data_IF_214372628878
#
_entry.id   IF_214372628878
#
_cell.length_a   1.000
_cell.length_b   1.000
_cell.length_c   1.000
_cell.angle_alpha   90.00
_cell.angle_beta   90.00
_cell.angle_gamma   90.00
#
_symmetry.space_group_name_H-M   'P 1'
#
loop_
_entity.id
_entity.type
_entity.pdbx_description
1 polymer ?
#
# COMPACT_ATOMS: atom_id res chain seq x y z
N UNK A 1 -7.50 6.03 23.56
CA UNK A 1 -8.33 6.16 22.53
C UNK A 1 -7.51 5.85 21.25
N UNK A 2 -8.74 5.19 20.35
CA UNK A 2 -7.87 4.71 18.80
C UNK A 2 -8.09 6.12 18.49
N UNK A 3 -6.81 6.68 17.80
CA UNK A 3 -6.83 8.09 16.99
C UNK A 3 -7.76 8.24 15.63
N UNK A 4 -7.73 6.73 15.15
CA UNK A 4 -8.31 6.57 13.70
C UNK A 4 -9.44 5.52 13.81
N UNK A 5 -10.50 5.69 13.05
CA UNK A 5 -11.27 4.53 12.44
C UNK A 5 -10.94 3.87 11.64
N UNK A 6 -10.73 4.69 10.70
CA UNK A 6 -10.28 4.00 9.10
C UNK A 6 -8.93 4.04 8.74
N UNK A 7 -8.28 3.26 8.39
CA UNK A 7 -6.92 3.20 8.06
C UNK A 7 -6.76 2.53 6.53
N UNK A 8 -5.96 3.14 5.43
CA UNK A 8 -5.33 2.55 4.93
C UNK A 8 -4.24 2.26 4.68
N UNK A 9 -3.74 0.77 4.44
CA UNK A 9 -2.45 0.72 5.02
C UNK A 9 -1.80 0.42 3.44
N UNK A 10 -0.17 1.04 3.14
CA UNK A 10 0.08 1.09 1.71
C UNK A 10 1.42 0.06 2.01
N UNK A 11 1.39 -1.18 1.52
CA UNK A 11 2.52 -1.65 1.13
C UNK A 11 3.51 -2.03 0.06
N UNK A 12 4.15 -2.04 -0.39
CA UNK A 12 5.15 -2.07 -1.18
C UNK A 12 5.59 -3.09 -1.33
N UNK A 13 5.86 -4.13 -2.89
CA UNK A 13 5.37 -5.65 -3.34
C UNK A 13 6.37 -5.92 -2.34
N UNK A 14 7.77 -5.45 -2.15
CA UNK A 14 8.51 -6.27 -1.32
C UNK A 14 8.54 -6.24 0.55
N UNK A 15 7.57 -5.71 0.69
CA UNK A 15 6.43 -6.04 1.96
C UNK A 15 6.48 -7.58 2.70
N UNK A 16 6.16 -8.34 1.00
CA UNK A 16 5.66 -9.78 0.91
C UNK A 16 6.75 -10.44 0.74
N UNK A 17 8.34 -9.85 0.61
CA UNK A 17 9.43 -11.03 0.07
C UNK A 17 10.52 -10.92 0.93
N UNK A 18 11.22 -12.14 0.65
CA UNK A 18 12.39 -11.67 1.25
C UNK A 18 13.68 -12.14 0.14
N UNK A 19 14.85 -12.40 1.00
CA UNK A 19 16.04 -12.70 -0.52
C UNK A 19 15.94 -14.14 -1.23
N UNK A 20 15.09 -15.08 -0.61
CA UNK A 20 14.69 -15.89 -1.06
C UNK A 20 13.67 -16.64 -2.26
N UNK A 21 12.24 -15.87 -1.83
CA UNK A 21 11.31 -15.72 -1.82
C UNK A 21 10.85 -14.81 -2.35
N UNK A 22 10.11 -14.56 -3.67
CA UNK A 22 9.17 -13.41 -3.97
C UNK A 22 7.85 -12.91 -3.07
N UNK A 23 7.66 -14.00 -2.63
CA UNK A 23 5.92 -14.07 -2.05
C UNK A 23 6.66 -15.05 -0.38
N UNK A 24 7.09 -14.52 0.53
CA UNK A 24 6.98 -15.35 1.60
C UNK A 24 6.35 -15.83 2.42
N UNK A 25 5.98 -16.83 2.94
CA UNK A 25 5.31 -16.56 4.36
C UNK A 25 5.41 -16.38 5.64
N UNK A 26 6.94 -16.06 5.98
CA UNK A 26 6.83 -15.54 6.96
C UNK A 26 6.99 -13.77 7.30
N UNK A 27 6.73 -13.25 6.03
CA UNK A 27 6.56 -12.00 6.04
C UNK A 27 5.11 -11.61 5.69
N UNK A 28 4.42 -12.65 5.45
CA UNK A 28 2.87 -12.81 5.31
C UNK A 28 1.88 -13.14 6.82
N UNK A 29 2.87 -13.82 6.96
CA UNK A 29 2.50 -14.18 9.08
C UNK A 29 3.08 -12.79 10.15
N UNK A 30 3.69 -12.22 9.32
CA UNK A 30 3.95 -10.66 10.17
C UNK A 30 2.63 -9.64 9.57
N UNK A 31 2.63 -9.60 8.96
CA UNK A 31 1.40 -8.80 8.21
C UNK A 31 -0.04 -9.09 8.78
N UNK A 32 -0.02 -10.30 8.99
CA UNK A 32 -1.29 -11.23 9.93
C UNK A 32 -1.51 -10.87 10.93
N UNK A 33 -0.25 -10.77 11.51
CA UNK A 33 -0.01 -10.04 13.17
C UNK A 33 -0.27 -8.75 13.24
N UNK A 34 0.41 -7.93 12.54
CA UNK A 34 0.10 -6.19 12.65
C UNK A 34 -1.61 -6.25 12.02
N UNK A 35 -1.72 -6.56 11.19
CA UNK A 35 -3.36 -6.26 10.92
C UNK A 35 -4.43 -6.93 12.17
N UNK A 36 -3.98 -8.31 12.46
CA UNK A 36 -4.64 -8.24 13.75
C UNK A 36 -4.58 -7.81 14.63
N UNK A 37 -3.60 -6.78 15.42
CA UNK A 37 -3.44 -5.93 16.01
C UNK A 37 -4.02 -4.86 16.05
N UNK A 38 -4.69 -4.22 14.77
CA UNK A 38 -5.19 -2.95 14.81
C UNK A 38 -6.73 -3.27 14.64
N UNK A 39 -7.02 -4.62 13.80
CA UNK A 39 -8.52 -5.53 14.21
C UNK A 39 -9.08 -4.97 15.66
N UNK A 40 -7.93 -5.82 16.21
CA UNK A 40 -8.21 -6.24 17.73
C UNK A 40 -8.54 -4.68 18.89
N UNK A 41 -7.63 -3.49 18.22
CA UNK A 41 -8.26 -2.01 18.37
C UNK A 41 -9.41 -1.88 17.56
N UNK A 42 -10.37 -2.16 17.32
CA UNK A 42 -11.65 -2.00 16.16
C UNK A 42 -11.34 -1.03 15.13
N UNK A 43 -10.11 -0.93 14.40
CA UNK A 43 -9.62 0.00 13.31
C UNK A 43 -10.11 -1.14 12.40
N UNK A 44 -11.08 -0.20 11.18
CA UNK A 44 -11.30 -0.91 9.47
C UNK A 44 -9.75 -0.46 8.72
N UNK A 45 -9.59 -1.74 8.44
CA UNK A 45 -8.20 -1.68 7.40
C UNK A 45 -8.55 -1.75 6.25
N UNK A 46 -8.19 -1.09 4.67
CA UNK A 46 -7.93 -0.95 3.70
C UNK A 46 -6.43 -1.03 3.63
N UNK A 47 -6.37 -2.08 2.40
CA UNK A 47 -4.62 -2.83 2.09
C UNK A 47 -4.38 -2.32 0.71
N UNK A 48 -3.80 -1.33 0.59
CA UNK A 48 -3.44 -1.24 -1.39
C UNK A 48 -1.69 -2.14 -1.17
N UNK A 49 -1.44 -2.80 -2.16
CA UNK A 49 -0.18 -3.41 -2.33
C UNK A 49 0.68 -3.20 -3.39
N UNK A 50 1.93 -3.05 -3.76
CA UNK A 50 2.52 -2.84 -4.69
C UNK A 50 2.87 -4.57 -5.46
N UNK A 51 3.30 -4.42 -6.50
CA UNK A 51 4.13 -5.44 -7.72
C UNK A 51 5.58 -5.65 -7.70
N UNK A 52 6.37 -4.93 -6.81
CA UNK A 52 7.47 -4.66 -7.25
C UNK A 52 8.99 -6.10 -6.96
N UNK A 53 7.76 -7.22 -6.43
CA UNK A 53 8.95 -8.38 -5.72
C UNK A 53 8.38 -9.28 -6.95
N UNK A 54 7.82 -9.00 -7.70
CA UNK A 54 7.24 -9.62 -9.08
C UNK A 54 7.26 -9.34 -9.97
N UNK A 55 7.36 -7.89 -10.22
CA UNK A 55 7.70 -7.42 -11.49
C UNK A 55 8.42 -5.96 -11.15
N UNK A 56 9.22 -5.90 -12.20
CA UNK A 56 10.07 -4.59 -11.58
C UNK A 56 10.04 -4.13 -13.11
N UNK A 57 8.78 -2.61 -13.92
CA UNK A 57 8.76 -2.23 -14.74
C UNK A 57 9.65 -1.62 -15.20
N UNK A 58 10.41 -0.92 -14.31
CA UNK A 58 11.15 0.24 -14.97
C UNK A 58 13.08 -0.60 -15.56
N UNK A 59 13.14 -1.53 -14.86
CA UNK A 59 13.92 -2.58 -15.78
C UNK A 59 14.02 -2.77 -17.05
N UNK A 60 12.62 -3.47 -17.22
CA UNK A 60 11.93 -4.35 -18.65
C UNK A 60 11.78 -2.57 -19.81
N UNK A 61 11.56 -1.83 -18.93
CA UNK A 61 11.43 -0.53 -20.26
C UNK A 61 12.54 -0.45 -21.23
N UNK A 62 14.08 -0.15 -20.36
CA UNK A 62 14.79 0.03 -20.82
C UNK A 62 15.82 -0.94 -21.55
N UNK A 63 15.21 -2.23 -21.36
CA UNK A 63 15.02 -3.08 -22.52
C UNK A 63 14.04 -2.76 -24.08
N UNK A 64 13.47 -1.76 -23.89
CA UNK A 64 12.60 -1.99 -24.69
C UNK A 64 10.45 -2.34 -24.82
N UNK A 65 10.66 -2.35 -23.67
CA UNK A 65 9.62 -2.83 -23.50
C UNK A 65 8.36 -1.75 -23.69
N UNK A 66 7.25 -1.50 -24.13
CA UNK A 66 6.38 -0.47 -23.91
C UNK A 66 5.61 -0.42 -22.93
N UNK A 67 5.93 1.33 -22.39
CA UNK A 67 5.93 1.59 -20.67
C UNK A 67 4.28 1.25 -20.57
N UNK A 68 3.27 1.21 -21.49
CA UNK A 68 1.78 0.41 -21.15
C UNK A 68 1.58 -0.79 -20.58
N UNK A 69 2.34 -1.54 -21.54
CA UNK A 69 2.06 -2.99 -21.10
C UNK A 69 3.09 -3.36 -20.06
N UNK A 70 4.03 -2.53 -19.59
CA UNK A 70 4.95 -3.12 -18.19
C UNK A 70 4.04 -2.38 -16.97
N UNK A 71 3.48 -1.58 -17.39
CA UNK A 71 2.47 -1.01 -16.29
C UNK A 71 1.21 -2.09 -15.72
N UNK A 72 0.67 -2.56 -17.20
CA UNK A 72 -0.29 -3.56 -17.23
C UNK A 72 0.28 -4.97 -16.11
N UNK A 73 1.21 -4.90 -16.68
CA UNK A 73 2.37 -6.52 -16.19
C UNK A 73 2.06 -5.82 -14.36
N UNK A 74 2.84 -4.70 -14.56
CA UNK A 74 2.91 -4.44 -12.52
C UNK A 74 1.77 -4.61 -12.05
N UNK A 75 0.62 -4.27 -12.70
CA UNK A 75 -0.31 -4.03 -12.04
C UNK A 75 -1.18 -5.93 -11.74
N UNK A 76 -1.26 -6.08 -12.87
CA UNK A 76 -1.17 -7.75 -12.58
C UNK A 76 -0.49 -8.47 -11.68
N UNK A 77 0.69 -8.15 -11.26
CA UNK A 77 1.66 -8.21 -10.19
C UNK A 77 1.13 -8.14 -8.56
N UNK A 78 0.12 -6.88 -8.74
CA UNK A 78 -0.49 -6.39 -7.90
C UNK A 78 -1.42 -7.68 -7.27
N UNK A 79 -2.20 -7.79 -8.25
CA UNK A 79 -2.82 -8.64 -7.93
C UNK A 79 -2.57 -10.21 -7.71
N UNK A 80 -2.12 -10.60 -7.99
CA UNK A 80 -1.33 -12.25 -7.35
C UNK A 80 -0.73 -11.95 -5.96
N UNK A 81 -0.03 -10.57 -5.16
CA UNK A 81 -0.22 -10.16 -4.04
C UNK A 81 -1.34 -9.97 -3.20
N UNK A 82 -2.25 -9.17 -3.52
CA UNK A 82 -3.38 -9.37 -3.04
C UNK A 82 -4.11 -10.61 -2.85
N UNK A 83 -4.45 -11.35 -3.55
CA UNK A 83 -4.85 -12.93 -3.45
C UNK A 83 -3.87 -13.53 -2.34
N UNK A 84 -2.56 -13.57 -2.59
CA UNK A 84 -1.67 -13.99 -1.54
C UNK A 84 -1.88 -13.55 0.11
N UNK A 85 -1.84 -12.08 0.00
CA UNK A 85 -2.43 -11.72 1.00
C UNK A 85 -4.03 -12.23 2.18
N UNK A 86 -4.38 -12.24 0.85
CA UNK A 86 -6.07 -12.32 1.40
C UNK A 86 -6.34 -14.03 1.81
N UNK A 87 -5.57 -15.12 1.04
CA UNK A 87 -5.65 -16.67 1.41
C UNK A 87 -4.52 -16.49 3.25
N UNK A 88 -3.59 -15.60 3.22
CA UNK A 88 -3.53 -15.65 4.45
C UNK A 88 -4.01 -15.35 5.97
N UNK A 89 -4.63 -13.69 5.34
CA UNK A 89 -5.64 -13.21 6.28
C UNK A 89 -7.00 -14.50 6.50
N UNK A 90 -7.13 -15.36 5.42
CA UNK A 90 -8.38 -16.21 5.77
C UNK A 90 -8.00 -17.80 6.85
N UNK A 91 -6.32 -18.11 6.09
CA UNK A 91 -6.11 -19.48 7.29
C UNK A 91 -6.02 -18.82 8.46
N UNK A 92 -5.98 -17.68 8.90
CA UNK A 92 -6.26 -16.98 10.22
C UNK A 92 -7.10 -16.33 10.66
N UNK A 93 -8.19 -16.67 9.96
CA UNK A 93 -9.70 -15.91 9.88
C UNK A 93 -9.77 -14.90 10.26
N UNK A 94 -9.37 -13.77 9.66
CA UNK A 94 -9.44 -12.31 9.17
C UNK A 94 -10.41 -12.33 7.87
N UNK A 95 -11.85 -12.42 8.12
CA UNK A 95 -12.49 -12.33 6.79
C UNK A 95 -11.85 -10.92 6.04
N UNK A 96 -11.49 -11.15 4.34
CA UNK A 96 -10.92 -10.44 3.42
C UNK A 96 -11.62 -10.56 2.13
N UNK A 97 -11.54 -8.94 1.56
CA UNK A 97 -11.59 -9.28 0.14
C UNK A 97 -10.97 -8.54 -0.79
N UNK A 98 -10.87 -9.25 -1.98
CA UNK A 98 -9.93 -8.26 -2.83
C UNK A 98 -10.60 -7.62 -3.95
N UNK A 99 -10.80 -6.26 -4.04
CA UNK A 99 -11.08 -5.69 -5.29
C UNK A 99 -9.82 -5.19 -6.35
N UNK A 100 -10.15 -4.96 -7.02
CA UNK A 100 -9.50 -4.63 -8.66
C UNK A 100 -9.44 -3.96 -9.32
N UNK A 101 -8.75 -2.57 -9.23
CA UNK A 101 -9.30 -1.12 -10.37
C UNK A 101 -9.35 -1.28 -11.53
N UNK A 102 -9.63 -2.56 -12.17
CA UNK A 102 -10.06 -2.95 -13.68
C UNK A 102 -10.59 -4.19 -13.43
N UNK A 103 -11.54 -4.94 -14.41
CA UNK A 103 -12.49 -5.92 -14.38
C UNK A 103 -11.74 -7.13 -14.76
N UNK A 104 -11.44 -8.19 -13.63
CA UNK A 104 -10.73 -9.45 -13.72
C UNK A 104 -11.64 -10.49 -13.78
N UNK A 105 -12.14 -11.15 -14.69
CA UNK A 105 -13.31 -12.35 -14.43
C UNK A 105 -12.68 -13.97 -13.85
N UNK A 106 -13.38 -14.42 -13.91
CA UNK A 106 -13.65 -15.89 -13.12
C UNK A 106 -13.36 -15.55 -11.53
N UNK A 107 -14.49 -14.98 -11.21
CA UNK A 107 -14.33 -15.31 -10.18
C UNK A 107 -12.31 -15.14 -9.00
N UNK A 108 -11.68 -14.30 -10.11
CA UNK A 108 -10.39 -14.34 -9.05
C UNK A 108 -10.75 -13.15 -7.74
N UNK A 109 -10.98 -11.97 -8.34
CA UNK A 109 -11.29 -10.81 -7.77
C UNK A 109 -12.78 -9.80 -7.62
N UNK A 110 -13.23 -9.11 -7.20
CA UNK A 110 -13.84 -8.38 -7.41
C UNK A 110 -13.78 -7.10 -8.19
N UNK A 111 -14.79 -6.45 -8.99
CA UNK A 111 -14.23 -5.20 -9.55
C UNK A 111 -14.68 -4.36 -8.29
N UNK A 112 -13.70 -3.31 -8.45
CA UNK A 112 -13.77 -2.47 -7.33
C UNK A 112 -14.75 -1.30 -7.41
N UNK A 113 -15.66 -1.26 -6.08
CA UNK A 113 -16.77 -0.53 -5.87
C UNK A 113 -17.06 0.39 -4.41
N UNK A 114 -16.96 1.47 -4.51
CA UNK A 114 -16.57 2.50 -3.23
C UNK A 114 -17.38 1.99 -2.42
N UNK A 115 -18.78 1.77 -2.52
CA UNK A 115 -19.82 1.82 -1.10
C UNK A 115 -19.55 0.11 -0.94
N UNK A 116 -19.25 -0.26 -1.81
CA UNK A 116 -19.07 -2.40 -1.32
C UNK A 116 -17.96 -2.07 -0.67
N UNK A 117 -16.94 -1.43 -0.96
CA UNK A 117 -15.69 -1.29 0.14
C UNK A 117 -16.13 -0.92 1.28
N UNK A 118 -16.91 0.26 1.03
CA UNK A 118 -16.85 1.07 2.81
C UNK A 118 -18.07 0.03 3.43
N UNK A 119 -18.44 -1.15 3.19
CA UNK A 119 -19.60 -1.97 3.34
C UNK A 119 -19.19 -2.91 4.30
N UNK A 120 -17.97 -3.53 3.28
CA UNK A 120 -17.15 -4.70 4.16
C UNK A 120 -16.38 -3.94 4.98
N UNK A 121 -15.81 -3.14 5.06
CA UNK A 121 -14.78 -2.14 6.17
C UNK A 121 -15.78 -2.11 7.51
N UNK A 122 -16.91 -1.88 7.18
CA UNK A 122 -17.66 -1.94 8.36
C UNK A 122 -18.58 -3.21 8.62
N UNK A 123 -18.39 -4.26 8.40
CA UNK A 123 -18.31 -5.27 8.74
C UNK A 123 -17.20 -6.06 8.93
N UNK A 124 -16.10 -5.40 9.50
CA UNK A 124 -15.00 -5.88 9.88
C UNK A 124 -14.24 -6.71 8.97
N UNK A 125 -14.25 -6.54 7.92
CA UNK A 125 -13.68 -7.09 6.60
C UNK A 125 -12.10 -6.56 6.51
N UNK A 126 -11.34 -7.00 6.03
CA UNK A 126 -10.01 -6.09 5.45
C UNK A 126 -10.52 -6.62 3.67
N UNK A 127 -10.06 -5.10 3.46
CA UNK A 127 -10.05 -4.70 1.87
C UNK A 127 -9.04 -5.00 1.40
N UNK A 128 -8.40 -5.38 0.42
CA UNK A 128 -7.86 -5.01 -0.18
C UNK A 128 -7.52 -4.73 -1.42
N UNK A 129 -7.09 -3.79 -1.81
CA UNK A 129 -6.96 -3.18 -3.64
C UNK A 129 -5.90 -3.48 -4.46
N UNK A 130 -6.44 -3.94 -5.08
CA UNK A 130 -5.25 -4.85 -6.29
C UNK A 130 -4.87 -3.79 -7.94
N UNK A 131 -4.48 -3.95 -8.64
CA UNK A 131 -4.91 -3.37 -10.08
C UNK A 131 -4.24 -2.03 -9.89
N UNK A 132 -4.21 -1.32 -8.81
CA UNK A 132 -3.89 -0.07 -8.62
C UNK A 132 -4.99 1.11 -9.15
N UNK A 133 -4.50 1.94 -9.77
CA UNK A 133 -5.91 2.82 -9.67
C UNK A 133 -6.79 2.45 -10.56
N UNK A 134 -6.28 1.21 -11.89
CA UNK A 134 -7.44 0.88 -12.46
C UNK A 134 -6.37 1.28 -14.14
N UNK A 135 -5.68 2.48 -14.09
CA UNK A 135 -5.24 2.64 -15.46
C UNK A 135 -3.27 2.70 -14.72
N UNK A 136 -2.86 2.73 -16.38
CA UNK A 136 -1.66 2.23 -16.53
C UNK A 136 -1.21 4.39 -16.35
N UNK A 137 0.15 4.53 -15.69
CA UNK A 137 0.80 5.31 -15.64
C UNK A 137 1.06 6.35 -14.45
N UNK A 138 0.24 5.35 -13.15
CA UNK A 138 0.30 5.88 -11.99
C UNK A 138 0.78 4.80 -11.09
N UNK A 139 1.55 5.32 -9.89
CA UNK A 139 2.18 3.78 -9.13
C UNK A 139 1.25 3.90 -8.04
N UNK A 140 1.23 2.88 -7.36
CA UNK A 140 0.68 2.21 -6.53
C UNK A 140 0.93 3.12 -5.10
N UNK A 141 1.53 4.35 -4.98
CA UNK A 141 1.61 5.64 -4.21
C UNK A 141 0.02 6.02 -4.41
N UNK A 142 -0.10 6.77 -5.97
CA UNK A 142 -1.39 7.22 -6.39
C UNK A 142 -2.69 6.67 -6.03
N UNK A 143 -2.15 4.87 -6.39
CA UNK A 143 -3.79 4.49 -5.88
C UNK A 143 -3.78 4.17 -4.51
N UNK A 144 -3.04 4.55 -3.76
CA UNK A 144 -3.35 4.66 -1.86
C UNK A 144 -3.76 5.68 -1.86
N UNK A 145 -3.50 6.96 -2.21
CA UNK A 145 -4.05 8.23 -2.04
C UNK A 145 -5.90 8.14 -2.70
N UNK A 146 -5.80 7.47 -3.67
CA UNK A 146 -6.85 7.28 -4.42
C UNK A 146 -7.73 6.64 -3.69
N UNK A 147 -7.49 5.54 -3.40
CA UNK A 147 -8.74 5.28 -2.61
C UNK A 147 -8.91 5.26 -1.15
N UNK A 148 -7.60 5.91 -0.33
CA UNK A 148 -8.12 6.33 0.44
C UNK A 148 -9.18 7.73 0.81
N UNK A 149 -9.22 8.38 -0.18
CA UNK A 149 -10.50 8.82 -0.64
C UNK A 149 -11.66 8.87 -1.13
N UNK A 150 -11.41 7.91 -1.59
CA UNK A 150 -12.69 6.92 -1.98
C UNK A 150 -13.44 6.32 -0.78
N UNK A 151 -12.72 5.34 -0.43
CA UNK A 151 -13.20 5.13 1.22
C UNK A 151 -13.43 5.73 2.14
N UNK A 152 -13.35 6.99 2.33
CA UNK A 152 -12.92 8.07 3.77
C UNK A 152 -12.18 7.22 4.92
N UNK A 153 -10.87 7.16 4.27
CA UNK A 153 -9.95 6.48 5.21
C UNK A 153 -9.46 8.17 6.35
N UNK A 154 -8.85 7.68 7.31
CA UNK A 154 -8.84 9.38 7.88
C UNK A 154 -7.22 9.27 7.40
N UNK A 155 -6.71 8.07 7.78
CA UNK A 155 -4.76 8.46 7.28
C UNK A 155 -4.73 7.24 6.54
N UNK A 156 -3.60 7.53 5.54
CA UNK A 156 -2.75 6.57 4.79
C UNK A 156 -1.17 6.07 5.36
N UNK A 157 -0.94 5.08 5.78
CA UNK A 157 -0.23 4.31 7.05
C UNK A 157 0.82 4.12 5.18
N UNK A 158 2.02 4.26 5.25
CA UNK A 158 3.00 3.85 4.20
C UNK A 158 4.11 3.20 5.21
N UNK A 159 4.38 1.69 4.72
CA UNK A 159 5.02 0.60 5.32
C UNK A 159 6.76 0.66 4.38
N UNK A 160 7.41 0.90 4.43
CA UNK A 160 8.50 1.10 4.39
C UNK A 160 10.03 0.28 4.96
N UNK A 161 10.95 0.38 4.33
CA UNK A 161 12.06 0.06 4.91
C UNK A 161 12.67 0.92 6.09
N UNK A 162 12.44 2.32 6.22
CA UNK A 162 13.09 3.54 6.69
C UNK A 162 11.84 3.70 8.15
N UNK A 163 12.13 4.22 9.05
CA UNK A 163 11.52 4.67 10.45
C UNK A 163 10.83 5.59 10.55
N UNK A 164 10.86 6.63 8.73
CA UNK A 164 9.95 7.83 9.10
C UNK A 164 10.53 8.64 7.16
N UNK A 165 10.20 9.72 7.05
CA UNK A 165 10.31 10.82 6.14
C UNK A 165 11.87 11.34 6.26
N UNK A 166 12.72 11.31 5.77
CA UNK A 166 14.04 11.85 5.67
C UNK A 166 14.31 12.90 4.50
N UNK A 167 15.52 13.83 4.71
CA UNK A 167 15.91 14.87 3.61
C UNK A 167 16.41 14.17 1.87
N UNK A 168 16.96 12.67 2.83
CA UNK A 168 17.33 12.15 1.60
C UNK A 168 17.31 10.79 1.81
N UNK A 169 17.70 9.77 0.88
CA UNK A 169 17.37 8.23 1.51
C UNK A 169 18.49 8.07 3.04
N UNK A 170 18.61 7.49 4.20
CA UNK A 170 19.39 7.61 5.22
C UNK A 170 20.13 6.24 4.91
N UNK A 171 19.85 5.44 3.88
CA UNK A 171 20.65 4.20 3.84
C UNK A 171 22.05 4.55 2.76
N UNK A 172 21.63 5.37 1.97
CA UNK A 172 23.05 6.07 1.08
C UNK A 172 23.75 7.08 1.22
N UNK A 173 22.84 8.15 2.37
CA UNK A 173 23.16 9.32 3.12
C UNK A 173 23.26 9.07 4.04
N UNK A 174 24.08 8.63 5.20
CA UNK A 174 24.17 9.09 6.48
C UNK A 174 23.91 10.54 7.05
N UNK A 175 23.99 10.94 6.56
CA UNK A 175 23.96 12.43 7.09
C UNK A 175 21.97 13.27 7.13
N UNK A 176 21.06 12.06 6.76
CA UNK A 176 20.16 12.35 6.31
C UNK A 176 19.17 13.01 7.54
N UNK A 177 18.41 14.11 7.70
CA UNK A 177 17.77 14.80 8.57
C UNK A 177 16.20 13.88 8.59
N UNK A 178 15.73 12.94 9.59
CA UNK A 178 14.33 12.66 9.88
C UNK A 178 13.69 13.69 10.35
N UNK A 179 12.37 14.33 9.38
CA UNK A 179 11.74 14.74 9.54
C UNK A 179 10.63 14.23 11.05
N UNK A 180 10.53 15.07 11.88
CA UNK A 180 8.67 14.15 13.09
C UNK A 180 7.75 14.90 12.01
N UNK A 181 7.73 15.83 11.30
CA UNK A 181 6.38 16.23 10.45
C UNK A 181 6.93 17.38 9.40
N UNK A 182 5.86 17.11 8.20
CA UNK A 182 6.34 17.63 7.27
C UNK A 182 4.81 18.27 6.37
N UNK A 183 4.82 19.84 5.88
CA UNK A 183 3.64 20.10 5.29
C UNK A 183 4.06 19.19 3.77
N UNK A 184 2.89 19.15 3.15
CA UNK A 184 2.67 18.39 1.55
C UNK A 184 3.72 19.87 0.73
N UNK A 185 3.17 20.89 0.89
CA UNK A 185 4.21 21.62 0.00
C UNK A 185 5.61 21.66 0.23
N UNK A 186 6.03 21.69 1.62
CA UNK A 186 7.11 21.59 1.89
C UNK A 186 8.38 19.83 1.16
N UNK A 187 7.49 18.81 1.12
CA UNK A 187 7.82 17.71 0.57
C UNK A 187 7.95 18.05 -0.85
N UNK A 188 6.62 18.71 -1.65
CA UNK A 188 6.99 18.95 -3.11
C UNK A 188 7.89 20.05 -3.71
N UNK A 189 8.44 20.73 -2.82
CA UNK A 189 9.04 22.00 -2.63
C UNK A 189 10.62 21.24 -3.18
N UNK A 190 11.41 20.31 -1.58
CA UNK A 190 12.20 19.79 -1.23
C UNK A 190 12.22 18.31 -2.12
N UNK A 191 11.40 18.26 -3.07
CA UNK A 191 11.08 17.05 -3.93
C UNK A 191 11.42 15.52 -3.29
N UNK A 192 10.85 15.32 -1.88
CA UNK A 192 11.35 14.40 -0.77
C UNK A 192 10.48 12.86 -1.49
N UNK A 193 11.30 12.16 -1.68
CA UNK A 193 11.06 11.48 -2.26
C UNK A 193 10.15 9.63 -1.63
N UNK A 194 9.52 10.71 -0.50
CA UNK A 194 8.54 9.19 -0.20
C UNK A 194 7.58 9.06 -0.62
N UNK A 195 6.80 9.55 -1.41
CA UNK A 195 5.84 8.76 -2.16
C UNK A 195 5.46 10.02 -3.65
N UNK A 196 5.07 9.93 -4.44
CA UNK A 196 4.88 10.65 -6.02
C UNK A 196 4.23 11.42 -5.67
N UNK A 197 4.85 12.90 -6.74
CA UNK A 197 4.25 13.86 -6.61
C UNK A 197 2.54 13.86 -6.39
N UNK A 198 2.08 13.19 -7.19
CA UNK A 198 0.54 12.64 -7.93
C UNK A 198 -0.29 12.39 -6.59
N UNK A 199 0.48 11.60 -5.58
CA UNK A 199 -0.17 11.13 -4.20
C UNK A 199 -0.22 12.15 -3.30
N UNK A 200 1.04 13.07 -3.20
CA UNK A 200 1.07 14.00 -2.44
C UNK A 200 -0.20 15.30 -2.81
N UNK A 201 -0.20 15.28 -3.87
CA UNK A 201 -1.11 16.17 -4.52
C UNK A 201 -2.68 16.14 -4.04
N UNK A 202 -3.15 14.60 -4.03
CA UNK A 202 -4.22 14.03 -3.54
C UNK A 202 -4.82 14.40 -2.38
N UNK A 203 -3.55 13.54 -1.65
CA UNK A 203 -3.59 13.52 -0.14
C UNK A 203 -3.91 15.02 0.52
N UNK A 204 -2.97 16.24 -0.15
CA UNK A 204 -3.36 17.49 -0.06
C UNK A 204 -4.71 17.70 -0.41
N UNK A 205 -5.02 17.85 -1.33
CA UNK A 205 -6.17 18.51 -1.44
C UNK A 205 -7.64 17.81 -0.97
N UNK A 206 -7.45 16.83 -0.51
CA UNK A 206 -8.84 15.92 0.24
C UNK A 206 -8.00 16.17 1.89
N UNK A 207 -7.44 16.55 2.68
CA UNK A 207 -6.72 16.90 3.61
C UNK A 207 -6.72 14.98 4.45
N UNK A 208 -6.22 14.39 3.60
CA UNK A 208 -5.24 13.19 4.08
C UNK A 208 -4.04 12.85 4.72
N UNK A 209 -4.01 12.57 6.12
CA UNK A 209 -2.10 12.89 6.45
C UNK A 209 -2.00 11.44 5.45
N UNK A 210 -0.69 11.72 6.05
CA UNK A 210 -0.01 10.57 5.37
C UNK A 210 1.05 10.02 7.11
N UNK A 211 1.33 9.03 7.48
CA UNK A 211 2.23 8.65 8.39
C UNK A 211 3.60 7.32 7.15
N UNK A 212 4.44 7.69 7.75
CA UNK A 212 5.39 6.61 7.65
C UNK A 212 5.82 5.82 8.36
N UNK A 213 6.38 4.28 8.00
CA UNK A 213 6.43 3.52 9.45
C UNK A 213 7.72 2.54 9.03
N UNK A 214 8.78 1.87 9.61
CA UNK A 214 9.22 0.64 9.50
C UNK A 214 8.28 -0.29 9.78
N UNK A 215 8.14 -1.37 9.20
CA UNK A 215 7.75 -2.83 9.27
C UNK A 215 8.76 -3.88 9.70
N UNK A 216 10.07 -3.35 9.69
CA UNK A 216 11.41 -4.05 10.19
C UNK A 216 11.66 -4.01 11.82
N UNK A 217 11.40 -2.73 12.26
CA UNK A 217 11.71 -2.70 13.80
C UNK A 217 10.63 -3.05 14.37
N UNK A 218 11.30 -4.29 15.31
CA UNK A 218 10.08 -4.43 16.43
C UNK A 218 9.40 -3.58 17.57
N UNK A 219 8.67 -2.59 17.09
CA UNK A 219 8.16 -1.33 17.72
C UNK A 219 7.82 -2.19 19.03
N UNK A 220 8.11 -2.50 19.72
CA UNK A 220 7.75 -2.94 21.50
C UNK A 220 8.11 -2.46 22.30
N UNK A 221 7.60 -1.22 22.39
CA UNK A 221 7.84 -0.13 23.37
C UNK A 221 6.83 0.94 23.61
#
# INVERSE_FOLDING_TARGET
MVSYRRILLKLSGEALSSSSQNIDSEMLKKLVSIVQSALDLGVEIAIVVGGGNLYRGASLSQEGMNKITGDHIGMLATVMNALALSDAFKRNKIPSVVMSGFPIGGGVCEPFNHSKAKSELANDKVVIFSAGTGSPCFTTDTAAALRAIEIGADIVFKATKVDGIYSSDPIEDPSAIKFDSLTFESAIEQNIKVMDTAAFALCRDNKINICVFSMLEDNHS
#
